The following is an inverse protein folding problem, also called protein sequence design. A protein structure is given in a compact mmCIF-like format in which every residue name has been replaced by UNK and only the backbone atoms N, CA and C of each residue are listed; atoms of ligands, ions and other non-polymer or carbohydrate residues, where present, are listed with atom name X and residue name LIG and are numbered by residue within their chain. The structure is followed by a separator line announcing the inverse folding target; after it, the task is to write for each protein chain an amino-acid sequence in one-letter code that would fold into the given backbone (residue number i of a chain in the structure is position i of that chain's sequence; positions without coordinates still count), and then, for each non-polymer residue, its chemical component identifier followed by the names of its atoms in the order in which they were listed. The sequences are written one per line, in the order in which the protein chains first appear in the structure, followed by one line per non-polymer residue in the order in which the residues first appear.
data_IF_396572438547
#
_entry.id   IF_396572438547
#
_cell.length_a   1.000
_cell.length_b   1.000
_cell.length_c   1.000
_cell.angle_alpha   90.00
_cell.angle_beta   90.00
_cell.angle_gamma   90.00
#
_symmetry.space_group_name_H-M   'P 1'
#
loop_
_entity.id
_entity.type
_entity.pdbx_description
1 polymer ?
#
# COMPACT_ATOMS: atom_id res chain seq x y z
N UNK A 1 -53.33 19.88 9.79
CA UNK A 1 -52.42 20.76 8.27
C UNK A 1 -50.70 20.85 9.00
N UNK A 2 -50.85 22.23 9.64
CA UNK A 2 -49.72 22.80 10.89
C UNK A 2 -48.61 21.43 11.51
N UNK A 3 -49.33 20.46 12.30
CA UNK A 3 -48.69 19.66 13.01
C UNK A 3 -47.90 18.10 12.35
N UNK A 4 -48.52 18.18 11.20
CA UNK A 4 -48.27 17.08 9.91
C UNK A 4 -46.90 17.66 9.10
N UNK A 5 -47.17 18.73 8.87
CA UNK A 5 -45.80 19.50 8.59
C UNK A 5 -44.69 19.63 9.33
N UNK A 6 -44.57 19.99 10.63
CA UNK A 6 -43.86 19.69 11.63
C UNK A 6 -42.65 18.43 11.68
N UNK A 7 -43.93 17.52 11.68
CA UNK A 7 -43.36 15.78 11.80
C UNK A 7 -42.66 15.87 10.63
N UNK A 8 -43.06 15.91 9.49
CA UNK A 8 -42.38 15.68 7.84
C UNK A 8 -41.34 16.40 8.39
N UNK A 9 -40.96 17.48 8.56
CA UNK A 9 -39.72 18.45 8.30
C UNK A 9 -39.04 17.99 9.15
N UNK A 10 -39.06 17.45 10.70
CA UNK A 10 -39.07 16.71 11.75
C UNK A 10 -37.90 15.41 11.29
N UNK A 11 -38.97 14.69 10.49
CA UNK A 11 -38.07 13.18 10.25
C UNK A 11 -37.36 13.35 9.13
N UNK A 12 -37.52 14.26 8.01
CA UNK A 12 -36.95 14.97 6.64
C UNK A 12 -35.61 14.78 7.50
N UNK A 13 -35.25 16.12 8.54
CA UNK A 13 -33.95 16.51 9.05
C UNK A 13 -33.18 15.36 9.75
N UNK A 14 -34.02 14.59 10.43
CA UNK A 14 -33.48 13.51 10.95
C UNK A 14 -33.04 12.13 9.88
N UNK A 15 -33.52 12.17 8.92
CA UNK A 15 -33.01 11.41 7.52
C UNK A 15 -31.73 11.82 7.00
N UNK A 16 -32.25 12.90 6.84
CA UNK A 16 -30.50 14.15 6.26
C UNK A 16 -29.52 13.99 7.56
N UNK A 17 -30.06 13.75 8.82
CA UNK A 17 -28.41 13.79 9.34
C UNK A 17 -27.89 12.79 9.45
N UNK A 18 -28.98 11.59 9.55
CA UNK A 18 -28.49 10.25 9.76
C UNK A 18 -27.96 9.91 8.50
N UNK A 19 -28.16 10.25 6.93
CA UNK A 19 -27.58 10.47 6.03
C UNK A 19 -26.26 10.65 5.80
N UNK A 20 -26.19 12.19 6.40
CA UNK A 20 -24.89 12.97 6.18
C UNK A 20 -23.85 12.10 6.94
N UNK A 21 -24.34 11.85 8.03
CA UNK A 21 -23.12 11.18 9.54
C UNK A 21 -22.65 9.52 8.55
N UNK A 22 -23.78 9.13 7.90
CA UNK A 22 -23.02 7.85 7.78
C UNK A 22 -22.24 7.89 6.30
N UNK A 23 -22.48 9.20 5.39
CA UNK A 23 -22.14 9.13 4.12
C UNK A 23 -20.47 10.08 4.53
N UNK A 24 -20.37 10.53 5.40
CA UNK A 24 -18.93 11.24 5.51
C UNK A 24 -17.89 9.98 5.87
N UNK A 25 -17.89 9.10 5.97
CA UNK A 25 -17.75 7.47 6.65
C UNK A 25 -17.27 7.04 5.09
N UNK A 26 -17.65 7.14 4.29
CA UNK A 26 -18.52 6.77 2.59
C UNK A 26 -16.22 6.50 1.71
N UNK A 27 -15.49 5.65 1.77
CA UNK A 27 -14.71 6.08 0.79
C UNK A 27 -14.91 6.13 -1.00
N UNK A 28 -14.62 7.35 -1.20
CA UNK A 28 -15.24 7.25 -2.80
C UNK A 28 -14.11 7.25 -3.49
N UNK A 29 -14.01 6.24 -4.73
CA UNK A 29 -13.58 5.80 -5.62
C UNK A 29 -13.28 6.69 -6.81
N UNK A 30 -12.05 7.46 -7.57
CA UNK A 30 -12.35 8.53 -8.64
C UNK A 30 -10.92 7.90 -9.51
N UNK A 31 -11.62 7.08 -10.73
CA UNK A 31 -10.41 6.95 -12.15
C UNK A 31 -10.06 8.36 -12.89
N UNK A 32 -8.85 8.26 -12.91
CA UNK A 32 -8.08 9.62 -13.88
C UNK A 32 -6.88 8.99 -14.88
N UNK A 33 -7.36 9.57 -15.89
CA UNK A 33 -6.29 9.62 -16.68
C UNK A 33 -5.76 10.68 -17.01
N UNK A 34 -4.11 10.23 -16.80
CA UNK A 34 -3.36 10.88 -17.51
C UNK A 34 -2.56 10.72 -18.27
N UNK A 35 -1.31 11.97 -19.39
CA UNK A 35 -1.30 11.83 -20.23
C UNK A 35 0.58 11.87 -20.47
N UNK A 36 1.34 11.43 -20.27
CA UNK A 36 2.69 11.62 -19.85
C UNK A 36 3.24 12.62 -21.21
N UNK A 37 3.74 13.71 -21.52
CA UNK A 37 3.82 13.93 -22.90
C UNK A 37 5.57 13.60 -23.20
N UNK A 38 6.38 13.96 -22.14
CA UNK A 38 7.48 13.52 -22.13
C UNK A 38 8.10 11.95 -22.42
N UNK A 39 7.05 11.27 -22.24
CA UNK A 39 6.90 9.30 -22.78
C UNK A 39 5.73 9.65 -24.38
N UNK A 40 5.84 10.18 -25.14
CA UNK A 40 4.84 10.22 -26.44
C UNK A 40 3.18 9.87 -25.79
N UNK A 41 2.93 10.71 -24.72
CA UNK A 41 2.07 10.84 -24.28
C UNK A 41 1.91 9.45 -24.16
N UNK A 42 2.03 8.97 -22.93
CA UNK A 42 2.26 7.28 -22.41
C UNK A 42 0.92 7.66 -21.51
N UNK A 43 -0.41 6.95 -21.37
CA UNK A 43 -1.32 6.97 -20.63
C UNK A 43 -1.03 6.66 -19.63
N UNK A 44 -1.59 6.99 -18.07
CA UNK A 44 -0.97 6.70 -16.70
C UNK A 44 -2.66 6.87 -16.20
N UNK A 45 -3.45 5.41 -15.59
CA UNK A 45 -4.71 5.40 -15.56
C UNK A 45 -4.13 5.18 -13.73
N UNK A 46 -5.12 6.16 -13.00
CA UNK A 46 -5.04 5.54 -11.64
C UNK A 46 -6.09 5.61 -10.87
N UNK A 47 -6.27 5.02 -9.52
CA UNK A 47 -7.74 5.36 -8.82
C UNK A 47 -7.50 5.82 -7.40
N UNK A 48 -7.99 6.60 -7.53
CA UNK A 48 -7.99 7.68 -6.23
C UNK A 48 -8.98 6.67 -4.78
N UNK A 49 -8.65 6.54 -4.08
CA UNK A 49 -9.20 6.22 -2.89
C UNK A 49 -9.52 7.00 -1.75
N UNK A 50 -10.78 7.88 -1.28
CA UNK A 50 -10.35 8.82 -0.35
C UNK A 50 -11.82 8.90 0.39
N UNK A 51 -11.63 8.92 1.64
CA UNK A 51 -13.04 9.39 2.79
C UNK A 51 -13.38 10.38 2.86
N UNK A 52 -14.34 10.84 2.65
CA UNK A 52 -15.54 11.63 2.23
C UNK A 52 -14.82 13.08 3.17
N UNK A 53 -15.19 12.78 4.34
CA UNK A 53 -15.43 13.80 5.43
C UNK A 53 -13.65 14.02 5.61
N UNK A 54 -12.57 13.36 5.05
CA UNK A 54 -11.11 13.42 5.11
C UNK A 54 -10.92 14.62 3.64
N UNK A 55 -11.38 14.03 2.66
CA UNK A 55 -11.68 14.71 1.51
C UNK A 55 -11.64 16.08 1.87
N UNK A 56 -13.14 16.31 2.21
CA UNK A 56 -13.73 17.53 2.63
C UNK A 56 -12.80 18.85 3.60
N UNK A 57 -12.29 17.86 4.76
CA UNK A 57 -11.41 18.24 5.99
C UNK A 57 -10.12 18.91 5.29
N UNK A 58 -9.14 18.35 4.38
CA UNK A 58 -8.14 18.62 3.49
C UNK A 58 -8.96 19.79 2.35
N UNK A 59 -9.96 19.84 1.52
CA UNK A 59 -10.00 21.14 0.80
C UNK A 59 -10.72 22.19 1.84
N UNK A 60 -10.86 22.17 2.70
CA UNK A 60 -11.16 22.97 4.12
C UNK A 60 -9.87 23.84 4.45
N UNK A 61 -8.47 22.67 3.86
CA UNK A 61 -7.34 23.02 4.38
C UNK A 61 -7.08 23.29 5.85
N UNK A 62 -7.84 22.05 6.64
CA UNK A 62 -7.83 21.67 7.79
C UNK A 62 -6.71 20.95 8.27
N UNK A 63 -6.48 19.87 7.45
CA UNK A 63 -5.14 18.56 7.36
C UNK A 63 -5.10 18.71 5.67
N UNK A 64 -3.36 17.80 5.67
CA UNK A 64 -2.98 17.45 4.48
C UNK A 64 -3.21 15.55 4.53
N UNK A 65 -4.02 15.22 3.55
CA UNK A 65 -4.40 14.08 3.48
C UNK A 65 -2.66 13.22 3.39
N UNK A 66 -2.46 12.14 4.32
CA UNK A 66 -1.36 11.52 4.11
C UNK A 66 -1.40 10.52 2.74
N UNK A 67 -0.33 10.06 2.27
CA UNK A 67 -0.34 9.82 0.54
C UNK A 67 0.00 8.21 1.01
N UNK A 68 -0.64 7.27 0.10
CA UNK A 68 -0.19 6.04 -0.36
C UNK A 68 -0.40 5.45 -1.05
N UNK A 69 1.01 5.32 -2.15
CA UNK A 69 0.94 4.62 -3.40
C UNK A 69 0.83 3.29 -3.62
N UNK A 70 -0.13 2.85 -4.16
CA UNK A 70 -0.31 1.04 -4.35
C UNK A 70 0.27 0.61 -5.72
N UNK A 71 0.96 0.00 -5.81
CA UNK A 71 1.44 -0.89 -6.65
C UNK A 71 0.97 -2.45 -7.38
N UNK A 72 0.25 -2.37 -8.45
CA UNK A 72 0.08 -4.05 -8.63
C UNK A 72 1.06 -4.47 -9.10
N UNK A 73 0.62 -5.80 -9.10
CA UNK A 73 1.85 -7.17 -9.13
C UNK A 73 1.36 -7.15 -11.23
N UNK A 74 2.14 -8.31 -11.59
CA UNK A 74 2.53 -7.89 -12.64
C UNK A 74 1.25 -8.63 -13.30
N UNK A 75 0.86 -8.45 -14.59
CA UNK A 75 -0.35 -8.84 -15.07
C UNK A 75 -1.66 -8.50 -14.66
N UNK A 76 -1.75 -7.71 -13.36
CA UNK A 76 -2.60 -7.87 -12.22
C UNK A 76 -3.57 -6.24 -12.75
N UNK A 77 -4.73 -6.19 -12.61
CA UNK A 77 -5.32 -4.48 -13.36
C UNK A 77 -5.12 -3.94 -11.60
N UNK A 78 -4.21 -3.16 -11.69
CA UNK A 78 -4.36 -1.58 -10.48
C UNK A 78 -5.47 -1.94 -9.53
N UNK A 79 -6.52 -1.89 -10.15
CA UNK A 79 -8.12 -2.07 -9.40
C UNK A 79 -8.36 -3.15 -8.59
N UNK A 80 -7.14 -4.35 -8.78
CA UNK A 80 -7.36 -5.61 -8.04
C UNK A 80 -6.76 -5.54 -6.48
N UNK A 81 -6.52 -4.85 -5.91
CA UNK A 81 -6.25 -4.53 -4.37
C UNK A 81 -7.15 -3.37 -3.39
N UNK A 82 -8.60 -3.60 -4.18
CA UNK A 82 -9.51 -2.76 -2.97
C UNK A 82 -9.35 -3.06 -1.82
N UNK A 83 -9.75 -4.36 -1.47
CA UNK A 83 -8.96 -4.47 0.50
C UNK A 83 -8.22 -3.51 0.60
N UNK A 84 -7.05 -3.49 0.33
CA UNK A 84 -5.98 -2.58 0.80
C UNK A 84 -6.06 -1.11 0.97
N UNK A 85 -6.41 -0.45 -0.79
CA UNK A 85 -6.81 0.65 -0.67
C UNK A 85 -8.18 0.92 0.23
N UNK A 86 -8.80 0.32 0.68
CA UNK A 86 -10.10 0.63 1.48
C UNK A 86 -9.57 1.17 3.34
N UNK A 87 -9.00 -0.06 3.48
CA UNK A 87 -8.02 -0.31 4.99
C UNK A 87 -7.49 1.55 5.07
N UNK A 88 -6.43 1.64 3.86
CA UNK A 88 -5.60 3.41 4.04
C UNK A 88 -7.09 3.87 4.21
N UNK A 89 -7.53 4.06 3.08
CA UNK A 89 -8.67 5.37 3.11
C UNK A 89 -9.67 5.31 4.28
N UNK A 90 -9.90 4.44 4.75
CA UNK A 90 -10.50 4.28 6.25
C UNK A 90 -9.75 4.73 7.54
N UNK A 91 -8.47 4.89 7.35
CA UNK A 91 -7.00 5.67 7.97
C UNK A 91 -7.13 6.83 7.52
N UNK A 92 -8.01 7.94 6.74
CA UNK A 92 -7.63 8.73 6.25
C UNK A 92 -6.79 9.25 5.28
N UNK A 93 -5.87 7.52 4.68
CA UNK A 93 -5.05 8.36 3.47
C UNK A 93 -6.06 8.73 2.28
N UNK A 94 -4.83 9.25 1.40
CA UNK A 94 -5.38 9.35 0.11
C UNK A 94 -4.71 8.16 -0.93
N UNK A 95 -5.06 7.28 -0.92
CA UNK A 95 -4.42 6.06 -1.93
C UNK A 95 -5.13 6.42 -3.55
N UNK A 96 -3.31 6.09 -3.97
CA UNK A 96 -3.42 6.56 -5.58
C UNK A 96 -2.70 4.57 -6.03
N UNK A 97 -3.80 3.92 -6.55
CA UNK A 97 -4.06 2.80 -7.29
C UNK A 97 -3.07 2.98 -8.63
N UNK A 98 -1.73 2.78 -9.48
CA UNK A 98 -1.29 3.27 -10.29
C UNK A 98 -1.14 1.67 -11.24
N UNK A 99 -1.84 2.28 -12.58
CA UNK A 99 -1.73 0.93 -13.65
C UNK A 99 -0.17 1.24 -14.53
N UNK A 100 0.66 0.45 -14.18
CA UNK A 100 1.85 0.69 -14.66
C UNK A 100 2.21 -0.04 -15.85
N UNK A 101 1.57 -1.43 -16.49
CA UNK A 101 1.63 -1.95 -17.84
C UNK A 101 0.46 -1.63 -18.45
N UNK A 102 0.93 -1.48 -19.67
CA UNK A 102 0.33 -1.08 -20.56
C UNK A 102 0.11 -2.56 -21.95
N UNK A 103 -0.67 -2.79 -22.47
CA UNK A 103 -1.06 -4.09 -23.91
C UNK A 103 0.23 -3.90 -24.47
N UNK A 104 0.87 -2.82 -25.07
CA UNK A 104 1.57 -2.28 -26.03
C UNK A 104 3.44 -2.27 -25.14
N UNK A 105 3.18 -2.71 -23.71
CA UNK A 105 4.71 -2.48 -22.97
C UNK A 105 5.12 -4.46 -23.16
N UNK A 106 6.80 -4.44 -23.49
CA UNK A 106 7.43 -5.34 -23.48
C UNK A 106 7.07 -6.46 -22.20
N UNK A 107 7.10 -7.19 -22.48
CA UNK A 107 6.40 -8.63 -21.32
C UNK A 107 8.02 -8.45 -20.31
N UNK A 108 7.50 -9.08 -18.91
CA UNK A 108 8.70 -8.81 -18.03
C UNK A 108 9.23 -10.31 -18.24
N UNK A 109 10.72 -9.69 -18.28
CA UNK A 109 11.87 -10.57 -18.56
C UNK A 109 12.66 -10.90 -17.53
N UNK A 110 13.05 -12.35 -16.86
CA UNK A 110 13.67 -12.39 -16.01
C UNK A 110 14.78 -13.18 -16.13
N UNK A 111 15.68 -12.95 -15.77
CA UNK A 111 17.12 -13.38 -15.81
C UNK A 111 17.85 -14.26 -14.71
N UNK A 112 17.74 -15.24 -14.76
CA UNK A 112 18.48 -16.39 -13.74
C UNK A 112 19.94 -15.55 -13.14
N UNK A 113 20.01 -15.87 -11.87
CA UNK A 113 20.96 -15.39 -11.29
C UNK A 113 21.50 -13.89 -11.01
N UNK A 114 21.03 -13.15 -11.93
CA UNK A 114 20.88 -11.69 -11.86
C UNK A 114 19.49 -11.18 -11.02
N UNK A 115 20.20 -10.83 -9.49
CA UNK A 115 19.15 -9.84 -8.80
C UNK A 115 18.21 -8.56 -9.34
N UNK A 116 17.38 -8.79 -9.88
CA UNK A 116 16.18 -7.88 -10.75
C UNK A 116 16.87 -6.95 -12.01
N UNK A 117 18.31 -7.21 -12.48
CA UNK A 117 18.78 -6.86 -13.16
C UNK A 117 18.14 -7.22 -14.73
N UNK A 118 17.56 -7.70 -15.07
CA UNK A 118 16.80 -7.68 -16.35
C UNK A 118 14.85 -7.32 -15.96
N UNK A 119 14.48 -6.81 -15.10
CA UNK A 119 13.74 -6.40 -14.87
C UNK A 119 14.02 -4.80 -14.51
N UNK A 120 14.90 -3.65 -14.58
CA UNK A 120 15.45 -2.92 -14.44
C UNK A 120 14.30 -1.76 -15.46
N UNK A 121 14.21 -2.19 -16.71
CA UNK A 121 13.61 -1.48 -17.80
C UNK A 121 11.94 -1.13 -16.65
N UNK A 122 10.90 -1.93 -16.39
CA UNK A 122 9.93 -2.30 -15.94
C UNK A 122 9.76 -0.98 -14.76
N UNK A 123 10.66 -1.50 -13.81
CA UNK A 123 10.93 -0.25 -12.13
C UNK A 123 11.68 0.96 -12.77
N UNK A 124 12.03 1.16 -13.41
CA UNK A 124 12.04 2.51 -14.69
C UNK A 124 10.92 3.26 -14.60
N UNK A 125 9.52 2.17 -15.25
CA UNK A 125 9.06 2.30 -15.80
C UNK A 125 7.59 2.60 -14.61
N UNK A 126 7.93 1.62 -13.81
CA UNK A 126 6.74 1.83 -12.36
C UNK A 126 7.19 2.91 -11.78
N UNK A 127 8.83 3.58 -11.78
CA UNK A 127 9.21 4.67 -11.09
C UNK A 127 8.63 6.08 -11.66
N UNK A 128 8.86 6.24 -13.21
CA UNK A 128 8.44 7.20 -13.76
C UNK A 128 6.99 7.37 -13.65
N UNK A 129 6.52 6.33 -13.71
CA UNK A 129 4.74 6.43 -14.03
C UNK A 129 4.29 7.21 -12.64
N UNK A 130 4.64 6.62 -11.03
CA UNK A 130 4.69 6.97 -10.14
C UNK A 130 4.77 8.68 -9.95
N UNK A 131 5.62 8.72 -9.99
CA UNK A 131 6.67 10.31 -10.61
C UNK A 131 5.52 11.38 -11.02
N UNK A 132 5.38 11.45 -12.33
CA UNK A 132 4.66 11.66 -13.18
C UNK A 132 2.94 11.64 -12.36
N UNK A 133 2.65 10.86 -11.91
CA UNK A 133 1.22 10.36 -11.13
C UNK A 133 1.33 11.57 -9.84
N UNK A 134 2.35 11.73 -9.16
CA UNK A 134 2.29 12.69 -8.21
C UNK A 134 2.70 14.23 -8.52
N UNK A 135 2.93 14.64 -9.71
CA UNK A 135 3.32 15.76 -10.43
C UNK A 135 1.91 15.85 -10.69
N UNK A 136 1.07 15.41 -11.83
CA UNK A 136 -0.30 15.53 -12.05
C UNK A 136 -0.99 15.65 -11.08
N UNK A 137 -1.05 14.99 -9.90
CA UNK A 137 -2.03 14.94 -8.85
C UNK A 137 -1.83 16.47 -7.61
N UNK A 138 -0.58 16.53 -7.71
CA UNK A 138 -0.44 17.93 -6.78
C UNK A 138 -1.04 19.22 -7.32
N UNK A 139 -1.26 19.18 -8.80
CA UNK A 139 -1.98 20.31 -9.44
C UNK A 139 -3.19 20.32 -9.17
N UNK A 140 -3.46 18.53 -9.20
CA UNK A 140 -5.75 18.64 -8.60
C UNK A 140 -6.01 18.25 -7.32
N UNK A 141 -5.14 18.20 -6.53
CA UNK A 141 -4.86 17.61 -5.28
C UNK A 141 -3.55 18.11 -4.25
N UNK A 142 -3.91 19.44 -4.15
CA UNK A 142 -2.60 19.82 -3.46
C UNK A 142 -2.63 19.86 -2.15
N UNK A 143 -3.60 19.39 -1.34
CA UNK A 143 -3.87 19.33 -0.05
C UNK A 143 -3.45 17.88 0.24
N UNK A 144 -2.29 17.14 -0.28
CA UNK A 144 -2.19 16.28 0.27
C UNK A 144 -0.64 15.73 0.06
N UNK A 145 -0.21 15.33 1.22
CA UNK A 145 1.78 14.92 2.09
C UNK A 145 2.07 14.07 0.83
N UNK A 146 2.72 14.86 0.06
CA UNK A 146 3.23 13.90 -1.12
C UNK A 146 5.23 14.10 -0.86
N UNK A 147 5.45 14.48 0.24
CA UNK A 147 6.53 14.27 1.03
C UNK A 147 7.07 13.09 1.91
N UNK A 148 5.66 12.39 2.40
CA UNK A 148 5.86 11.53 3.27
C UNK A 148 5.31 10.41 2.88
N UNK A 149 5.17 9.84 2.06
CA UNK A 149 4.94 8.79 1.03
C UNK A 149 4.52 7.25 1.87
N UNK A 150 3.66 6.69 2.02
CA UNK A 150 3.51 4.93 2.22
C UNK A 150 3.10 4.45 1.03
N UNK A 151 4.59 3.69 1.04
CA UNK A 151 4.87 2.66 -0.73
C UNK A 151 4.22 1.40 -0.12
N UNK A 152 3.41 1.40 -1.32
CA UNK A 152 2.31 -0.07 -1.28
C UNK A 152 2.60 -0.97 -2.21
N UNK A 153 2.92 -2.56 -2.48
CA UNK A 153 2.36 -2.91 -3.94
C UNK A 153 3.18 -4.13 -3.03
N UNK A 154 2.22 -5.12 -4.17
CA UNK A 154 2.10 -6.38 -4.09
C UNK A 154 3.26 -7.40 -5.77
N UNK A 155 3.63 -8.56 -5.10
CA UNK A 155 5.08 -9.18 -6.38
C UNK A 155 5.81 -7.78 -6.79
N UNK A 156 5.57 -7.74 -8.39
CA UNK A 156 6.12 -6.86 -8.88
C UNK A 156 6.26 -5.49 -8.63
N UNK A 157 4.95 -4.94 -8.03
CA UNK A 157 4.60 -3.74 -7.70
C UNK A 157 5.51 -3.55 -6.23
N UNK A 158 5.48 -4.66 -5.59
CA UNK A 158 6.35 -4.48 -4.03
C UNK A 158 7.91 -4.26 -4.43
N UNK A 159 8.49 -4.72 -5.26
CA UNK A 159 9.37 -4.27 -6.23
C UNK A 159 9.64 -3.30 -6.80
N UNK A 160 8.52 -2.64 -7.45
CA UNK A 160 8.87 -1.31 -7.47
C UNK A 160 8.62 -0.19 -6.52
N UNK A 161 7.80 -0.55 -5.46
CA UNK A 161 7.96 -0.03 -4.24
C UNK A 161 9.14 0.12 -3.45
N UNK A 162 9.88 -1.00 -3.69
CA UNK A 162 11.27 -1.07 -3.09
C UNK A 162 12.31 0.27 -3.68
N UNK A 163 12.15 -0.46 -4.83
CA UNK A 163 13.27 0.45 -5.80
C UNK A 163 12.91 1.96 -6.05
N UNK A 164 11.78 2.38 -6.03
CA UNK A 164 11.38 3.78 -5.40
C UNK A 164 11.95 4.23 -4.47
N UNK A 165 11.94 3.47 -2.82
CA UNK A 165 12.13 4.14 -2.00
C UNK A 165 13.78 3.89 -1.83
N UNK A 166 14.35 3.39 -2.41
CA UNK A 166 15.91 3.41 -2.74
C UNK A 166 16.55 4.45 -3.77
N UNK A 167 15.50 5.17 -4.88
CA UNK A 167 16.08 6.36 -5.76
C UNK A 167 15.54 7.45 -4.76
N UNK A 168 14.68 7.47 -4.78
CA UNK A 168 13.48 8.47 -3.36
C UNK A 168 13.53 8.64 -1.95
N UNK A 169 14.97 8.35 -1.30
CA UNK A 169 14.60 7.82 0.23
C UNK A 169 14.01 8.59 1.22
N UNK A 170 14.20 10.33 0.67
CA UNK A 170 13.49 11.49 1.71
C UNK A 170 11.80 11.46 1.81
N UNK A 171 11.33 11.14 0.66
CA UNK A 171 10.12 11.24 -0.10
C UNK A 171 9.46 10.32 0.88
N UNK A 172 9.52 9.23 1.44
CA UNK A 172 9.10 7.69 2.34
C UNK A 172 9.69 8.01 3.58
N UNK A 173 8.13 7.60 3.94
CA UNK A 173 7.75 7.11 5.51
C UNK A 173 7.47 5.66 5.74
N UNK A 174 6.78 4.85 5.34
CA UNK A 174 6.66 3.67 5.39
C UNK A 174 6.42 2.61 4.18
N UNK A 175 6.53 1.43 4.06
CA UNK A 175 6.91 0.52 3.12
C UNK A 175 6.05 -0.64 3.21
N UNK A 176 4.91 -0.97 2.83
CA UNK A 176 4.14 -2.12 2.91
C UNK A 176 4.44 -2.74 1.57
N UNK A 177 4.80 -4.38 1.90
CA UNK A 177 4.96 -5.11 0.09
C UNK A 177 4.16 -6.37 0.82
N UNK A 178 3.44 -6.85 -0.25
CA UNK A 178 2.81 -8.35 -0.66
C UNK A 178 3.28 -9.36 -1.44
N UNK A 179 4.42 -9.90 -0.51
CA UNK A 179 5.52 -10.79 -1.81
C UNK A 179 6.16 -10.23 -2.77
N UNK A 180 6.75 -9.42 -2.56
CA UNK A 180 7.90 -8.73 -3.55
C UNK A 180 8.97 -9.88 -3.59
N UNK A 181 9.52 -10.10 -4.61
CA UNK A 181 10.50 -11.08 -4.92
C UNK A 181 11.72 -10.90 -5.41
N UNK A 182 11.92 -9.77 -6.07
CA UNK A 182 13.28 -9.50 -6.44
C UNK A 182 14.16 -8.01 -5.83
N UNK A 183 13.51 -7.35 -5.34
CA UNK A 183 14.29 -5.88 -5.20
C UNK A 183 14.79 -5.92 -3.75
N UNK A 184 15.65 -6.22 -3.09
CA UNK A 184 16.35 -6.61 -1.28
C UNK A 184 15.86 -5.14 -0.65
N UNK A 185 15.33 -5.66 0.63
CA UNK A 185 14.69 -4.32 1.26
C UNK A 185 15.63 -3.80 1.39
N UNK A 186 15.50 -2.34 2.22
CA UNK A 186 15.91 -1.32 2.50
C UNK A 186 16.55 -1.53 4.18
N UNK A 187 17.84 -1.99 4.63
CA UNK A 187 17.72 -2.03 5.68
C UNK A 187 18.83 -1.19 6.44
N UNK A 188 18.85 -0.05 6.19
CA UNK A 188 19.50 1.38 6.94
C UNK A 188 18.38 1.70 8.01
N UNK A 189 17.54 1.38 8.57
CA UNK A 189 16.48 2.08 9.45
C UNK A 189 15.74 3.18 9.29
N UNK A 190 15.71 3.55 7.78
CA UNK A 190 15.02 4.88 7.73
C UNK A 190 13.84 5.03 7.48
N UNK A 191 12.98 3.59 7.08
CA UNK A 191 11.74 3.39 7.02
C UNK A 191 10.99 2.56 7.65
N UNK A 192 10.14 2.81 8.44
CA UNK A 192 9.10 1.37 9.27
C UNK A 192 8.63 0.88 7.76
N UNK A 193 8.81 -0.37 7.31
CA UNK A 193 8.38 -2.15 6.49
C UNK A 193 7.78 -2.56 7.04
N UNK A 194 6.52 -3.19 6.28
CA UNK A 194 5.92 -4.16 6.79
C UNK A 194 5.76 -5.17 5.40
N UNK A 195 6.36 -6.50 5.67
CA UNK A 195 6.46 -7.09 4.33
C UNK A 195 5.80 -8.86 4.87
N UNK A 196 4.29 -8.83 3.83
CA UNK A 196 4.09 -9.92 4.29
C UNK A 196 4.46 -11.25 3.04
N UNK A 197 4.36 -12.45 3.78
CA UNK A 197 5.97 -13.43 2.51
C UNK A 197 4.71 -14.86 2.42
N UNK A 198 4.35 -15.08 1.55
CA UNK A 198 3.67 -16.23 0.96
C UNK A 198 3.83 -17.74 1.40
N UNK A 199 3.47 -18.41 1.19
CA UNK A 199 4.00 -19.94 1.42
C UNK A 199 4.16 -20.44 0.07
N UNK A 200 4.00 -19.72 -1.37
CA UNK A 200 3.90 -20.15 -2.52
C UNK A 200 5.28 -20.89 -2.74
N UNK A 201 5.39 -22.17 -3.09
CA UNK A 201 6.39 -22.63 -3.43
C UNK A 201 6.47 -22.65 -4.23
N UNK A 202 6.03 -22.05 -5.90
CA UNK A 202 6.87 -21.03 -6.90
C UNK A 202 7.35 -20.00 -7.26
N UNK A 203 6.68 -19.04 -6.14
CA UNK A 203 6.58 -17.32 -6.30
C UNK A 203 7.73 -17.66 -4.75
N UNK A 204 9.42 -17.95 -5.19
CA UNK A 204 10.25 -17.33 -4.21
C UNK A 204 11.07 -16.03 -4.63
N UNK A 205 11.04 -15.53 -3.11
CA UNK A 205 12.06 -14.69 -3.07
C UNK A 205 13.58 -15.45 -3.92
N UNK A 206 14.07 -14.23 -4.56
CA UNK A 206 15.95 -13.96 -4.64
C UNK A 206 16.19 -14.68 -3.59
N UNK A 207 17.38 -14.99 -3.36
CA UNK A 207 17.98 -14.94 -2.25
C UNK A 207 18.75 -13.22 -1.94
N UNK A 208 18.57 -13.32 -0.95
CA UNK A 208 19.32 -11.70 -0.14
C UNK A 208 18.20 -10.35 -0.26
N UNK A 209 16.87 -10.85 -0.81
CA UNK A 209 15.84 -10.23 -1.05
C UNK A 209 15.37 -9.72 0.39
N UNK A 210 14.88 -10.85 1.24
CA UNK A 210 14.46 -10.66 2.56
C UNK A 210 15.74 -10.80 3.49
N UNK A 211 15.78 -9.72 4.46
CA UNK A 211 17.18 -10.25 5.25
C UNK A 211 16.92 -11.00 6.14
N UNK A 212 18.09 -11.32 6.95
CA UNK A 212 17.69 -12.84 7.84
C UNK A 212 16.77 -11.76 8.97
N UNK A 213 16.20 -12.61 9.79
CA UNK A 213 15.59 -12.10 11.41
C UNK A 213 16.00 -10.97 12.12
N UNK A 214 17.33 -11.28 12.49
CA UNK A 214 18.32 -10.42 13.21
C UNK A 214 18.20 -8.83 12.50
N UNK A 215 18.80 -8.94 10.99
CA UNK A 215 18.79 -7.88 10.43
C UNK A 215 17.60 -7.27 10.33
N UNK A 216 16.50 -7.37 10.02
CA UNK A 216 15.10 -7.34 10.09
C UNK A 216 14.80 -6.26 11.28
N UNK A 217 14.98 -7.19 12.28
CA UNK A 217 14.79 -6.62 13.99
C UNK A 217 15.35 -5.09 14.03
N UNK A 218 16.67 -5.37 13.31
CA UNK A 218 17.70 -3.73 13.68
C UNK A 218 17.30 -3.01 12.67
N UNK A 219 16.86 -3.05 12.14
CA UNK A 219 16.24 -2.26 10.57
C UNK A 219 14.87 -1.85 10.71
N UNK A 220 14.30 -2.49 11.64
CA UNK A 220 12.64 -2.02 11.99
C UNK A 220 12.31 -2.41 10.68
N UNK A 221 12.19 -3.80 10.49
CA UNK A 221 11.27 -4.29 9.28
C UNK A 221 10.58 -5.41 10.45
N UNK A 222 8.87 -5.44 9.75
CA UNK A 222 8.19 -6.55 10.56
C UNK A 222 7.74 -7.23 8.87
N UNK A 223 8.34 -8.66 9.04
CA UNK A 223 7.83 -9.78 8.10
C UNK A 223 7.26 -10.80 8.83
N UNK A 224 5.84 -11.08 8.17
CA UNK A 224 4.97 -11.54 8.75
C UNK A 224 4.57 -12.76 7.69
N UNK A 225 5.27 -14.03 7.51
CA UNK A 225 5.17 -15.50 7.54
C UNK A 225 3.47 -15.74 7.20
N UNK A 226 3.48 -15.90 5.89
CA UNK A 226 1.47 -16.23 5.94
C UNK A 226 1.19 -17.84 5.89
N UNK A 227 -0.01 -18.14 5.64
CA UNK A 227 -0.23 -19.59 4.97
C UNK A 227 -0.93 -19.34 3.55
N UNK A 228 -0.58 -18.25 3.07
CA UNK A 228 -1.60 -17.74 2.19
C UNK A 228 -0.43 -18.29 0.53
N UNK A 229 -1.00 -18.25 -0.42
CA UNK A 229 -0.62 -18.28 -1.45
C UNK A 229 0.03 -16.79 -2.29
N UNK A 230 0.59 -17.28 -3.12
CA UNK A 230 1.47 -15.76 -3.82
C UNK A 230 0.14 -14.55 -4.54
N UNK A 231 -0.62 -15.35 -4.86
CA UNK A 231 -2.06 -14.89 -5.43
C UNK A 231 -2.93 -14.43 -4.69
N UNK A 232 -2.91 -15.43 -3.51
CA UNK A 232 -4.17 -15.00 -2.68
C UNK A 232 -3.95 -13.24 -2.14
N UNK A 233 -2.99 -12.62 -2.06
CA UNK A 233 -2.68 -11.22 -1.83
C UNK A 233 -3.31 -10.17 -2.47
N UNK A 234 -4.62 -10.69 -3.06
CA UNK A 234 -5.34 -9.78 -4.03
C UNK A 234 -6.80 -9.63 -3.81
N UNK A 235 -7.61 -9.07 -4.23
CA UNK A 235 -9.46 -9.24 -4.31
C UNK A 235 -9.76 -9.99 -4.57
N UNK A 236 -9.26 -11.54 -5.34
CA UNK A 236 -9.87 -12.55 -5.84
C UNK A 236 -8.99 -13.48 -4.24
N UNK A 237 -8.17 -13.39 -3.69
CA UNK A 237 -8.00 -14.38 -2.28
C UNK A 237 -9.21 -14.39 -2.00
N UNK A 238 -8.51 -15.65 -0.94
CA UNK A 238 -10.01 -15.69 0.39
C UNK A 238 -9.94 -14.60 1.00
N UNK A 239 -11.29 -14.46 1.35
CA UNK A 239 -11.62 -13.59 2.36
C UNK A 239 -10.66 -13.68 3.97
N UNK A 240 -10.53 -14.68 4.45
CA UNK A 240 -9.54 -14.89 5.42
C UNK A 240 -8.29 -14.49 5.62
N UNK A 241 -7.49 -14.46 4.14
CA UNK A 241 -5.99 -13.52 3.60
C UNK A 241 -6.33 -12.68 3.73
N UNK A 242 -7.36 -11.70 3.14
CA UNK A 242 -7.88 -10.08 2.79
C UNK A 242 -7.83 -10.12 4.67
N UNK A 243 -8.43 -10.61 5.51
CA UNK A 243 -8.48 -10.13 7.09
C UNK A 243 -7.18 -10.86 7.51
N UNK A 244 -6.74 -11.29 7.39
CA UNK A 244 -5.39 -11.31 8.13
C UNK A 244 -4.61 -10.50 8.04
N UNK A 245 -4.25 -9.95 6.41
CA UNK A 245 -3.70 -8.67 5.78
C UNK A 245 -4.16 -7.47 6.23
N UNK A 246 -5.28 -7.36 6.17
CA UNK A 246 -6.09 -5.72 7.13
C UNK A 246 -5.75 -5.85 8.17
N UNK A 247 -5.98 -6.78 9.49
CA UNK A 247 -5.85 -6.47 10.86
C UNK A 247 -4.77 -6.17 10.79
N UNK A 248 -3.59 -7.31 10.64
CA UNK A 248 -2.11 -6.79 10.75
C UNK A 248 -1.59 -5.24 10.16
N UNK A 249 -2.06 -4.95 8.67
CA UNK A 249 -1.73 -3.64 8.42
C UNK A 249 -2.46 -2.39 9.01
N UNK A 250 -3.18 -2.36 9.54
CA UNK A 250 -4.06 -1.79 10.78
C UNK A 250 -3.32 -1.29 11.73
N UNK A 251 -2.83 -2.36 12.17
CA UNK A 251 -2.06 -2.32 13.46
C UNK A 251 -0.36 -1.58 13.03
N UNK A 252 -0.16 -1.68 12.05
CA UNK A 252 0.77 -1.09 11.56
C UNK A 252 0.31 0.28 11.19
N UNK A 253 -0.76 0.65 10.82
CA UNK A 253 -0.59 1.90 10.65
C UNK A 253 -0.87 2.64 11.90
N UNK A 254 -1.58 2.15 13.13
CA UNK A 254 -1.59 2.66 14.40
C UNK A 254 -0.23 3.00 14.82
N UNK A 255 0.84 2.72 14.92
CA UNK A 255 2.06 2.70 15.20
C UNK A 255 2.74 4.15 14.40
N UNK A 256 2.21 5.30 15.32
CA UNK A 256 3.45 6.59 14.14
C UNK A 256 4.42 6.64 15.09
N UNK A 257 5.00 5.63 15.75
CA UNK A 257 6.64 5.60 16.26
C UNK A 257 7.53 6.43 15.28
N UNK A 258 8.56 6.84 15.61
CA UNK A 258 9.42 7.04 14.24
C UNK A 258 10.24 6.01 13.77
N UNK A 259 10.83 5.43 12.61
CA UNK A 259 11.79 4.23 12.10
C UNK A 259 12.89 4.38 12.94
N UNK A 260 13.59 3.51 13.87
CA UNK A 260 14.41 3.43 14.49
C UNK A 260 16.05 3.64 13.98
N UNK A 261 16.66 4.41 14.52
CA UNK A 261 17.88 4.58 14.27
C UNK A 261 18.47 3.32 13.73
N UNK A 262 19.14 3.33 12.93
CA UNK A 262 20.16 2.27 12.54
C UNK A 262 21.45 2.07 13.80
N UNK A 263 21.57 1.20 14.74
CA UNK A 263 22.02 1.28 15.56
C UNK A 263 21.44 0.97 16.99
N UNK A 264 19.95 1.57 17.42
CA UNK A 264 19.33 1.42 18.43
C UNK A 264 19.42 0.06 19.13
N UNK A 265 19.63 -0.12 20.48
CA UNK A 265 19.45 -0.98 20.82
C UNK A 265 17.85 -2.06 21.11
N UNK A 266 17.91 -3.50 21.05
CA UNK A 266 16.40 -4.13 20.97
C UNK A 266 15.39 -3.67 22.30
N UNK A 267 14.33 -3.10 22.04
CA UNK A 267 13.40 -2.89 23.15
C UNK A 267 13.54 -4.54 23.37
N UNK A 268 13.43 -4.66 25.06
CA UNK A 268 13.29 -5.45 25.95
C UNK A 268 11.35 -5.83 25.24
N UNK A 269 11.12 -6.94 24.79
CA UNK A 269 9.72 -7.53 24.35
C UNK A 269 9.40 -7.82 25.80
N UNK A 270 8.21 -7.56 26.04
CA UNK A 270 7.58 -8.03 27.32
C UNK A 270 6.43 -9.26 26.62
N UNK A 271 6.90 -9.70 25.53
CA UNK A 271 6.11 -10.66 25.24
C UNK A 271 6.84 -12.34 25.78
N UNK A 272 6.83 -12.90 26.79
CA UNK A 272 7.13 -14.44 27.16
C UNK A 272 7.02 -15.10 26.36
N UNK A 273 8.14 -15.97 26.46
CA UNK A 273 8.57 -17.08 25.06
C UNK A 273 7.45 -17.51 24.56
N UNK A 274 7.80 -18.09 23.36
CA UNK A 274 6.58 -18.55 22.12
C UNK A 274 7.24 -19.95 22.71
N UNK A 275 5.86 -21.00 22.68
CA UNK A 275 6.07 -21.82 23.00
C UNK A 275 6.63 -22.63 21.78
N UNK A 276 7.51 -23.87 21.73
CA UNK A 276 7.69 -24.20 20.96
C UNK A 276 7.18 -25.39 19.71
N UNK A 277 7.14 -25.05 18.77
CA UNK A 277 6.16 -25.96 17.84
C UNK A 277 6.52 -27.50 17.90
N UNK A 278 5.70 -27.87 18.23
CA UNK A 278 5.71 -29.72 18.69
C UNK A 278 5.49 -30.15 17.04
N UNK A 279 6.44 -31.03 16.46
CA UNK A 279 5.61 -31.55 15.31
C UNK A 279 4.74 -32.81 15.06
N UNK A 280 4.05 -32.94 14.60
CA UNK A 280 2.88 -33.55 14.23
C UNK A 280 3.30 -35.35 14.44
N UNK A 281 2.79 -36.00 15.63
CA UNK A 281 3.14 -37.04 15.48
C UNK A 281 2.92 -38.57 14.43
N UNK A 282 3.49 -38.39 13.72
CA UNK A 282 3.57 -39.61 12.87
C UNK A 282 2.71 -40.64 13.82
N UNK A 283 1.68 -41.59 13.33
CA UNK A 283 0.94 -42.85 12.88
C UNK A 283 0.44 -43.00 11.87
#
# INVERSE_FOLDING_TARGET
MKRGIAVLLSVSALVAGAYFTASKWAIRHETLMFYDPARGNRPVEIDLAVRWDKELEANAGMIKLPVAILNHGNTVKFTEYSFLANVFAARGYMVVSIQHDLATDAPLVTKVGELYVGRLPQYHRGVANIRFAIDELKKVQPNADYDNLTMVGHSNGGDISMYFAKLYPDQIKKIVTLDNLRVPFLTDGRFKILSFRSRDPVFKADPGVVPDDEICEKAGITVVRTLFQHNDMRDTGPDEAKASIQGTLDKFLEDDSPPRPAGAKPLESDAGPAAPFAPPSQN
#
